data_IF_792319609599
#
_entry.id   IF_792319609599
#
_cell.length_a   1.000
_cell.length_b   1.000
_cell.length_c   1.000
_cell.angle_alpha   90.00
_cell.angle_beta   90.00
_cell.angle_gamma   90.00
#
_symmetry.space_group_name_H-M   'P 1'
#
loop_
_entity.id
_entity.type
_entity.pdbx_description
1 polymer ?
#
# COMPACT_ATOMS: atom_id res chain seq x y z
N UNK A 1 -23.44 -28.27 6.36
CA UNK A 1 -23.46 -29.08 7.42
C UNK A 1 -24.62 -29.43 8.03
N UNK A 2 -25.89 -28.14 8.04
CA UNK A 2 -26.79 -28.15 8.52
C UNK A 2 -27.93 -29.40 7.83
N UNK A 3 -27.63 -29.27 6.60
CA UNK A 3 -28.30 -30.61 5.61
C UNK A 3 -27.79 -31.78 5.73
N UNK A 4 -26.67 -32.35 5.92
CA UNK A 4 -25.73 -33.37 5.90
C UNK A 4 -26.22 -34.00 7.87
N UNK A 5 -25.96 -33.40 8.77
CA UNK A 5 -26.04 -33.28 10.00
C UNK A 5 -27.33 -33.98 10.39
N UNK A 6 -28.63 -33.36 9.58
CA UNK A 6 -30.22 -33.80 10.10
C UNK A 6 -29.95 -35.14 9.03
N UNK A 7 -29.68 -35.51 7.86
CA UNK A 7 -29.64 -36.84 7.53
C UNK A 7 -29.26 -38.03 8.14
N UNK A 8 -27.94 -37.63 8.69
CA UNK A 8 -26.50 -38.61 9.43
C UNK A 8 -27.19 -39.13 10.86
N UNK A 9 -28.19 -38.28 11.57
CA UNK A 9 -28.62 -38.04 12.63
C UNK A 9 -27.81 -38.32 13.85
N UNK A 10 -27.86 -38.24 15.31
CA UNK A 10 -27.46 -37.62 16.37
C UNK A 10 -25.74 -38.40 16.87
N UNK A 11 -25.69 -39.79 15.78
CA UNK A 11 -25.01 -40.95 16.33
C UNK A 11 -23.48 -40.59 15.84
N UNK A 12 -23.49 -39.12 14.96
CA UNK A 12 -22.13 -39.17 13.73
C UNK A 12 -21.77 -37.37 14.09
N UNK A 13 -20.64 -37.25 14.60
CA UNK A 13 -20.45 -35.76 14.55
C UNK A 13 -19.69 -35.12 13.50
N UNK A 14 -20.83 -34.47 12.73
CA UNK A 14 -20.35 -34.06 11.29
C UNK A 14 -19.44 -32.70 11.43
N UNK A 15 -18.46 -33.08 11.52
CA UNK A 15 -17.36 -31.87 11.74
C UNK A 15 -16.53 -31.13 10.24
N UNK A 16 -16.87 -30.04 9.51
CA UNK A 16 -16.39 -29.19 9.00
C UNK A 16 -14.45 -29.66 8.72
N UNK A 17 -14.52 -29.42 7.52
CA UNK A 17 -12.44 -29.20 8.03
C UNK A 17 -11.92 -28.52 8.27
N UNK A 18 -12.79 -27.12 8.84
CA UNK A 18 -12.45 -26.35 9.59
C UNK A 18 -12.42 -26.81 11.06
N UNK A 19 -13.21 -27.72 11.41
CA UNK A 19 -13.38 -27.84 12.52
C UNK A 19 -12.73 -28.88 12.92
N UNK A 20 -12.17 -29.86 12.00
CA UNK A 20 -11.08 -31.32 12.22
C UNK A 20 -9.49 -30.47 12.33
N UNK A 21 -9.61 -29.11 11.94
CA UNK A 21 -7.88 -28.99 11.84
C UNK A 21 -8.10 -27.22 12.53
N UNK A 22 -8.73 -27.17 13.69
CA UNK A 22 -8.41 -25.94 14.29
C UNK A 22 -7.36 -25.30 14.47
N UNK A 23 -6.21 -26.34 14.92
CA UNK A 23 -5.04 -25.63 15.36
C UNK A 23 -3.94 -24.79 13.99
N UNK A 24 -4.75 -26.13 12.68
CA UNK A 24 -3.64 -25.32 11.70
C UNK A 24 -4.40 -23.72 11.34
N UNK A 25 -5.72 -23.57 11.28
CA UNK A 25 -6.35 -22.60 11.33
C UNK A 25 -6.07 -21.27 11.60
N UNK A 26 -5.90 -22.06 13.31
CA UNK A 26 -5.35 -20.54 14.73
C UNK A 26 -4.44 -20.20 13.74
N UNK A 27 -3.39 -20.89 13.26
CA UNK A 27 -1.99 -20.50 13.33
C UNK A 27 -2.09 -19.38 12.24
N UNK A 28 -2.65 -19.93 11.10
CA UNK A 28 -2.48 -19.65 9.84
C UNK A 28 -3.07 -17.87 10.06
N UNK A 29 -4.50 -17.82 10.85
CA UNK A 29 -4.95 -16.54 11.27
C UNK A 29 -4.42 -15.65 12.49
N UNK A 30 -3.54 -15.72 12.99
CA UNK A 30 -2.48 -15.63 13.57
C UNK A 30 -1.06 -15.15 12.85
N UNK A 31 -0.85 -15.53 12.01
CA UNK A 31 0.27 -15.45 10.87
C UNK A 31 -0.24 -14.29 9.99
N UNK A 32 -1.38 -14.45 9.77
CA UNK A 32 -2.22 -13.08 8.69
C UNK A 32 -1.95 -12.12 9.41
N UNK A 33 -2.20 -12.03 10.93
CA UNK A 33 -2.13 -10.35 11.93
C UNK A 33 -0.84 -10.07 12.15
N UNK A 34 0.15 -11.02 11.89
CA UNK A 34 1.45 -10.48 11.90
C UNK A 34 2.13 -10.14 11.08
N UNK A 35 1.50 -10.75 9.85
CA UNK A 35 1.78 -10.01 8.28
C UNK A 35 1.20 -8.54 8.04
N UNK A 36 0.24 -8.51 8.76
CA UNK A 36 -0.86 -7.18 8.59
C UNK A 36 -0.01 -6.30 9.49
N UNK A 37 0.40 -6.75 10.70
CA UNK A 37 1.10 -5.38 11.73
C UNK A 37 2.20 -4.99 11.14
N UNK A 38 3.26 -6.03 10.24
CA UNK A 38 4.47 -5.20 10.16
C UNK A 38 4.14 -4.43 8.77
N UNK A 39 3.20 -4.86 7.86
CA UNK A 39 2.51 -4.25 6.41
C UNK A 39 2.09 -3.04 7.21
N UNK A 40 1.81 -2.47 8.13
CA UNK A 40 1.05 -1.11 8.78
C UNK A 40 2.28 -0.40 9.05
N UNK A 41 2.97 -1.08 9.73
CA UNK A 41 4.38 -0.38 10.24
C UNK A 41 5.36 0.04 9.05
N UNK A 42 5.66 -0.79 7.78
CA UNK A 42 6.05 -0.13 7.08
C UNK A 42 5.29 1.01 6.25
N UNK A 43 4.31 0.83 6.00
CA UNK A 43 3.50 1.82 5.78
C UNK A 43 3.70 2.94 6.26
N UNK A 44 3.77 2.86 7.53
CA UNK A 44 3.86 4.35 8.79
C UNK A 44 5.52 4.92 8.34
N UNK A 45 6.60 4.13 7.74
CA UNK A 45 7.99 4.49 7.57
C UNK A 45 7.41 5.34 6.16
N UNK A 46 7.30 4.73 4.90
CA UNK A 46 6.97 5.10 3.91
C UNK A 46 6.13 6.58 3.96
N UNK A 47 5.38 6.56 4.71
CA UNK A 47 4.52 8.17 5.30
C UNK A 47 5.88 8.87 5.47
N UNK A 48 6.41 8.47 6.70
CA UNK A 48 7.20 10.05 6.65
C UNK A 48 8.20 10.01 6.10
N UNK A 49 8.96 9.39 5.50
CA UNK A 49 9.50 9.33 4.38
C UNK A 49 9.25 10.74 3.22
N UNK A 50 7.52 10.48 2.48
CA UNK A 50 7.78 11.45 1.79
C UNK A 50 7.37 12.68 2.28
N UNK A 51 6.73 12.84 3.34
CA UNK A 51 6.78 14.04 4.11
C UNK A 51 7.86 14.91 3.97
N UNK A 52 8.87 14.08 4.60
CA UNK A 52 10.45 14.43 4.91
C UNK A 52 10.90 15.09 3.82
N UNK A 53 11.11 14.04 2.69
CA UNK A 53 11.20 14.29 1.24
C UNK A 53 10.78 15.71 0.60
N UNK A 54 9.38 15.71 0.66
CA UNK A 54 8.41 17.15 0.40
C UNK A 54 9.04 18.11 1.14
N UNK A 55 9.24 17.95 2.33
CA UNK A 55 9.54 19.39 3.19
C UNK A 55 11.39 19.38 2.68
N UNK A 56 11.77 18.80 2.31
CA UNK A 56 13.03 19.10 1.90
C UNK A 56 13.42 20.02 1.07
N UNK A 57 12.66 19.16 -0.28
CA UNK A 57 12.52 20.07 -1.89
C UNK A 57 12.13 21.35 -1.57
N UNK A 58 10.83 21.88 -0.79
CA UNK A 58 10.54 22.85 -0.23
C UNK A 58 11.70 24.22 0.17
N UNK A 59 12.60 23.51 1.69
CA UNK A 59 13.61 24.15 1.44
C UNK A 59 14.41 24.26 0.70
N UNK A 60 14.99 23.39 -0.16
CA UNK A 60 16.30 23.68 -1.44
C UNK A 60 15.31 24.64 -2.45
N UNK A 61 14.29 24.67 -2.54
CA UNK A 61 13.42 25.60 -3.67
C UNK A 61 12.90 26.85 -2.72
N UNK A 62 13.15 27.06 -1.92
CA UNK A 62 13.00 28.40 -0.84
C UNK A 62 13.29 29.66 -2.04
N UNK A 63 14.86 29.48 -2.32
CA UNK A 63 14.99 30.63 -3.41
C UNK A 63 14.21 31.10 -4.21
N UNK A 64 14.33 30.02 -5.67
CA UNK A 64 12.70 29.66 -6.19
C UNK A 64 11.80 30.12 -5.97
N UNK A 65 11.37 29.76 -5.23
CA UNK A 65 9.69 30.18 -4.55
C UNK A 65 9.72 31.72 -4.41
N UNK A 66 10.80 32.28 -3.84
CA UNK A 66 10.62 33.89 -3.70
C UNK A 66 10.84 34.46 -4.97
N UNK A 67 12.04 34.58 -5.86
CA UNK A 67 12.05 34.41 -7.06
C UNK A 67 10.28 35.17 -7.88
N UNK A 68 9.64 33.54 -7.84
CA UNK A 68 8.54 33.51 -8.51
C UNK A 68 7.50 34.61 -8.03
N UNK A 69 7.77 34.59 -6.64
CA UNK A 69 6.77 35.25 -5.83
C UNK A 69 7.14 37.20 -6.27
N UNK A 70 8.25 37.36 -6.40
CA UNK A 70 8.78 38.93 -7.25
C UNK A 70 8.56 38.62 -8.51
N UNK A 71 8.10 37.78 -9.26
CA UNK A 71 7.24 38.16 -10.71
C UNK A 71 6.14 38.33 -10.41
N UNK A 72 4.87 38.09 -9.40
CA UNK A 72 3.81 38.07 -9.33
C UNK A 72 3.04 36.28 -8.76
N UNK A 73 3.67 35.81 -8.28
CA UNK A 73 3.20 34.47 -8.56
C UNK A 73 2.61 33.73 -6.78
N UNK A 74 1.53 33.57 -7.11
CA UNK A 74 -0.17 33.42 -5.92
C UNK A 74 0.83 32.28 -5.15
N UNK A 75 0.19 32.18 -3.79
CA UNK A 75 1.11 31.03 -3.23
C UNK A 75 -0.04 30.02 -3.76
N UNK A 76 -1.14 29.85 -4.07
CA UNK A 76 -2.17 29.02 -4.64
C UNK A 76 -1.48 28.10 -6.20
N UNK A 77 -0.54 29.09 -6.94
CA UNK A 77 0.44 28.68 -8.06
C UNK A 77 1.65 27.78 -7.30
N UNK A 78 2.38 28.12 -6.24
CA UNK A 78 3.24 27.00 -6.23
C UNK A 78 2.14 26.37 -5.05
N UNK A 79 1.65 25.82 -4.06
CA UNK A 79 0.95 25.00 -3.86
C UNK A 79 0.71 23.52 -4.87
N UNK A 80 -0.14 23.94 -6.19
CA UNK A 80 -0.28 23.31 -7.02
C UNK A 80 0.41 22.30 -7.43
N UNK A 81 2.44 23.49 -7.75
CA UNK A 81 3.39 22.46 -8.38
C UNK A 81 3.76 21.41 -7.21
N UNK A 82 3.85 21.88 -5.61
CA UNK A 82 4.18 20.70 -4.89
C UNK A 82 3.19 19.68 -4.59
N UNK A 83 1.67 19.89 -4.76
CA UNK A 83 0.93 19.08 -5.38
C UNK A 83 0.50 17.92 -6.43
N UNK A 84 0.98 18.36 -7.62
CA UNK A 84 1.35 17.90 -8.67
C UNK A 84 2.48 17.06 -8.43
N UNK A 85 3.60 17.80 -8.05
CA UNK A 85 5.00 16.64 -7.55
C UNK A 85 4.48 15.42 -6.80
N UNK A 86 4.28 15.79 -5.94
CA UNK A 86 3.54 14.74 -4.92
C UNK A 86 2.55 13.38 -5.19
N UNK A 87 1.52 14.36 -6.71
CA UNK A 87 0.93 13.05 -7.39
C UNK A 87 1.22 12.45 -8.17
N UNK A 88 2.47 12.92 -9.16
CA UNK A 88 3.91 11.90 -9.93
C UNK A 88 3.87 11.22 -9.16
N UNK A 89 4.92 11.38 -8.21
CA UNK A 89 5.92 10.35 -7.42
C UNK A 89 4.73 9.45 -6.66
N UNK A 90 3.11 9.77 -6.53
CA UNK A 90 1.87 8.73 -6.45
C UNK A 90 1.84 7.74 -7.11
N UNK A 91 1.70 8.34 -8.54
CA UNK A 91 1.58 7.64 -9.98
C UNK A 91 2.78 7.10 -10.55
N UNK A 92 3.57 7.27 -10.48
CA UNK A 92 5.01 6.76 -10.83
C UNK A 92 5.40 5.40 -9.79
N UNK A 93 5.37 5.83 -8.22
CA UNK A 93 5.20 4.63 -7.69
C UNK A 93 4.45 3.55 -7.47
N UNK A 94 2.66 4.26 -7.77
CA UNK A 94 1.85 2.85 -7.98
C UNK A 94 2.16 2.04 -9.45
N UNK A 95 2.33 2.85 -10.54
CA UNK A 95 2.53 1.93 -12.06
C UNK A 95 4.07 0.97 -11.50
N UNK A 96 5.44 1.46 -10.93
CA UNK A 96 6.12 0.72 -10.77
C UNK A 96 5.95 -0.70 -10.12
N UNK A 97 5.00 -0.18 -8.84
CA UNK A 97 4.54 -1.07 -7.92
C UNK A 97 3.86 -2.26 -8.11
N UNK A 98 3.46 -2.23 -9.07
CA UNK A 98 2.30 -2.95 -10.11
C UNK A 98 2.19 -3.38 -10.99
N UNK A 99 3.63 -2.89 -11.44
CA UNK A 99 4.50 -3.75 -12.75
C UNK A 99 5.43 -4.61 -11.98
N UNK A 100 6.08 -4.93 -10.69
CA UNK A 100 7.07 -5.15 -9.98
C UNK A 100 5.66 -6.14 -9.69
N UNK A 101 4.78 -5.99 -8.86
CA UNK A 101 3.91 -6.95 -8.12
C UNK A 101 3.06 -8.28 -9.79
N UNK A 102 3.08 -7.31 -10.75
CA UNK A 102 2.50 -8.54 -11.84
C UNK A 102 3.65 -9.58 -12.35
N UNK A 103 5.20 -8.94 -12.28
CA UNK A 103 6.05 -9.56 -12.38
C UNK A 103 6.34 -10.70 -11.23
N UNK A 104 6.41 -10.24 -9.99
CA UNK A 104 6.39 -11.62 -8.87
C UNK A 104 5.24 -13.07 -9.22
N UNK A 105 4.00 -11.90 -9.42
CA UNK A 105 2.94 -12.95 -9.64
C UNK A 105 3.29 -13.89 -10.97
N UNK A 106 3.83 -13.56 -12.11
CA UNK A 106 3.99 -14.41 -13.56
C UNK A 106 5.44 -15.43 -12.99
N UNK A 107 6.20 -14.92 -12.41
CA UNK A 107 7.51 -15.93 -11.81
C UNK A 107 6.74 -17.21 -10.71
N UNK A 108 6.17 -16.86 -9.80
CA UNK A 108 5.26 -17.65 -9.17
C UNK A 108 4.82 -18.60 -9.99
N UNK A 109 4.03 -18.08 -10.50
CA UNK A 109 3.03 -19.20 -11.68
C UNK A 109 3.54 -19.73 -12.51
N UNK A 110 4.80 -19.25 -13.00
CA UNK A 110 5.65 -20.27 -13.79
C UNK A 110 6.91 -20.97 -13.55
N UNK A 111 7.68 -20.38 -12.26
CA UNK A 111 8.71 -20.98 -11.45
C UNK A 111 8.19 -21.71 -10.10
N UNK A 112 6.71 -21.53 -9.83
CA UNK A 112 5.94 -22.50 -8.63
C UNK A 112 6.92 -22.17 -7.30
N UNK A 113 7.55 -21.37 -7.25
CA UNK A 113 8.66 -20.79 -6.45
C UNK A 113 8.21 -21.40 -4.80
N UNK A 114 7.07 -21.15 -4.52
CA UNK A 114 6.50 -21.64 -3.29
C UNK A 114 5.78 -22.65 -2.98
N UNK A 115 6.34 -23.68 -3.12
CA UNK A 115 5.89 -25.67 -2.54
C UNK A 115 4.53 -25.45 -2.30
N UNK A 116 3.57 -25.97 -1.90
CA UNK A 116 3.26 -26.35 -0.60
C UNK A 116 3.43 -27.81 -0.04
N UNK A 117 4.07 -27.95 0.11
CA UNK A 117 5.13 -29.19 1.33
C UNK A 117 4.06 -29.89 2.01
N UNK A 118 2.88 -30.22 1.35
CA UNK A 118 2.09 -30.90 2.81
C UNK A 118 1.40 -32.15 2.05
N UNK A 119 1.33 -33.45 2.04
CA UNK A 119 1.39 -34.54 1.64
C UNK A 119 -0.62 -34.83 1.36
N UNK A 120 -1.23 -34.09 1.22
CA UNK A 120 -2.84 -34.05 1.66
C UNK A 120 -3.71 -32.72 0.97
N UNK A 121 -3.25 -31.67 0.45
CA UNK A 121 -3.36 -30.19 -0.82
C UNK A 121 -3.24 -31.20 -2.06
N UNK A 122 -4.38 -30.81 -2.84
CA UNK A 122 -4.64 -31.16 -3.92
C UNK A 122 -4.09 -30.27 -5.29
N UNK A 123 -3.22 -29.53 -4.40
CA UNK A 123 -2.44 -28.53 -5.06
C UNK A 123 -1.30 -28.21 -4.56
N UNK A 124 -0.21 -28.52 -5.57
CA UNK A 124 1.33 -28.26 -5.81
C UNK A 124 1.80 -27.25 -5.21
N UNK A 125 0.76 -25.92 -5.27
CA UNK A 125 2.01 -24.51 -5.25
C UNK A 125 0.39 -23.84 -5.06
N UNK A 126 1.15 -21.98 -4.20
CA UNK A 126 0.09 -21.64 -4.08
C UNK A 126 -0.42 -20.65 -4.90
N UNK A 127 -1.85 -20.88 -4.82
CA UNK A 127 -2.45 -20.17 -6.45
C UNK A 127 -3.06 -19.08 -6.13
N UNK A 128 -1.97 -18.02 -6.69
CA UNK A 128 -2.25 -16.56 -7.52
C UNK A 128 -3.35 -16.48 -7.91
N UNK A 129 -4.38 -16.03 -7.66
CA UNK A 129 -5.18 -15.52 -8.64
C UNK A 129 -5.08 -14.04 -8.32
N UNK A 130 -4.99 -13.49 -9.69
CA UNK A 130 -4.63 -11.96 -10.31
C UNK A 130 -6.51 -11.50 -10.24
N UNK A 131 -7.02 -10.92 -9.56
CA UNK A 131 -7.87 -10.27 -9.82
C UNK A 131 -8.16 -8.79 -9.92
N UNK A 132 -8.75 -8.37 -11.12
CA UNK A 132 -8.29 -7.00 -11.80
C UNK A 132 -8.98 -5.78 -10.81
N UNK A 133 -10.14 -5.70 -9.81
CA UNK A 133 -10.21 -5.30 -8.87
C UNK A 133 -9.59 -4.63 -7.73
N UNK A 134 -8.51 -5.94 -7.30
CA UNK A 134 -8.14 -5.48 -6.39
C UNK A 134 -6.58 -4.56 -6.36
N UNK A 135 -6.33 -4.65 -8.14
CA UNK A 135 -5.19 -3.82 -8.69
C UNK A 135 -5.72 -2.62 -8.65
N UNK A 136 -6.66 -2.46 -9.20
CA UNK A 136 -7.35 -0.99 -9.24
C UNK A 136 -8.04 -0.22 -7.44
N UNK A 137 -8.54 -1.28 -6.71
CA UNK A 137 -8.27 -0.24 -5.55
C UNK A 137 -6.89 -0.22 -4.96
N UNK A 138 -5.66 -0.90 -5.16
CA UNK A 138 -5.08 -0.74 -4.39
C UNK A 138 -4.25 0.81 -4.98
N UNK A 139 -4.49 1.02 -6.45
CA UNK A 139 -3.80 1.89 -7.63
C UNK A 139 -4.77 3.62 -6.61
N UNK A 140 -6.17 3.17 -6.59
CA UNK A 140 -6.52 4.26 -5.40
C UNK A 140 -6.07 4.32 -4.50
N UNK A 141 -5.75 3.77 -3.70
CA UNK A 141 -5.35 3.66 -2.15
C UNK A 141 -4.16 4.45 -1.92
N UNK A 142 -3.33 4.23 -2.92
CA UNK A 142 -1.67 4.56 -3.55
C UNK A 142 -2.05 5.80 -3.48
N UNK A 143 -2.82 6.16 -4.83
CA UNK A 143 -3.10 7.81 -4.93
C UNK A 143 -3.67 8.67 -4.18
N UNK A 144 -4.26 8.15 -3.40
CA UNK A 144 -5.40 9.01 -2.34
C UNK A 144 -4.04 9.22 -0.88
N UNK A 145 -3.49 8.39 -0.49
CA UNK A 145 -2.74 8.26 0.47
C UNK A 145 -1.32 9.54 -0.19
N UNK A 146 -0.92 9.44 -1.12
CA UNK A 146 -0.05 10.40 -1.82
C UNK A 146 -0.56 11.88 -1.50
N UNK A 147 -1.78 11.77 -2.03
CA UNK A 147 -2.46 13.04 -2.33
C UNK A 147 -2.30 13.76 -0.85
N UNK A 148 -2.78 13.37 0.33
CA UNK A 148 -2.63 13.52 1.46
C UNK A 148 -1.63 13.80 2.09
N UNK A 149 -0.63 12.60 1.60
CA UNK A 149 0.59 13.04 2.21
C UNK A 149 1.32 14.11 2.13
N UNK A 150 1.63 14.67 0.77
CA UNK A 150 1.54 16.14 0.03
C UNK A 150 0.75 17.04 0.17
N UNK A 151 0.25 16.85 0.42
CA UNK A 151 -0.85 18.14 0.86
C UNK A 151 -0.47 18.94 2.83
N UNK A 152 0.09 18.06 3.16
CA UNK A 152 0.72 19.36 4.41
C UNK A 152 2.11 19.75 4.07
N UNK A 153 3.29 19.28 3.38
CA UNK A 153 4.03 19.60 2.74
C UNK A 153 3.89 21.52 1.82
N UNK A 154 3.16 21.24 0.73
CA UNK A 154 2.26 21.61 -0.09
C UNK A 154 1.76 23.11 0.56
N UNK A 155 1.21 22.71 1.73
CA UNK A 155 0.44 23.80 2.73
C UNK A 155 1.57 24.74 3.39
N UNK A 156 2.64 23.73 4.54
CA UNK A 156 3.79 24.25 4.27
C UNK A 156 4.63 25.23 3.33
N UNK A 157 4.67 25.22 2.33
CA UNK A 157 5.52 25.72 1.02
C UNK A 157 4.69 26.70 1.19
N UNK A 158 3.28 27.02 0.79
CA UNK A 158 2.69 28.24 0.26
C UNK A 158 2.72 29.56 1.50
N UNK A 159 3.00 28.70 2.88
CA UNK A 159 3.01 29.63 4.48
C UNK A 159 4.37 29.94 4.72
N UNK A 160 5.34 29.74 3.94
CA UNK A 160 6.64 30.04 4.23
C UNK A 160 6.77 31.54 3.39
N UNK A 161 6.30 32.57 4.52
CA UNK A 161 6.94 33.88 4.38
C UNK A 161 8.26 34.03 4.43
N UNK A 162 8.61 34.86 3.44
CA UNK A 162 10.00 35.33 3.15
C UNK A 162 11.05 36.17 3.70
N UNK A 163 11.78 34.83 4.70
CA UNK A 163 12.80 35.23 5.30
C UNK A 163 13.64 35.91 4.98
N UNK A 164 13.76 37.06 4.86
CA UNK A 164 15.36 38.09 4.51
C UNK A 164 16.25 37.68 5.34
N UNK A 165 17.10 36.53 5.72
CA UNK A 165 18.37 36.15 6.39
C UNK A 165 19.14 36.10 5.21
N UNK A 166 19.91 37.31 4.69
CA UNK A 166 20.88 37.45 4.46
C UNK A 166 22.34 36.92 5.25
N UNK A 167 23.14 35.85 4.79
CA UNK A 167 24.22 35.80 5.57
C UNK A 167 25.02 35.74 4.20
#
# INVERSE_FOLDING_TARGET
KENLQEQLGKNYLVQTRYEQNQGLYSVMTAEKWVVYAVLVLIMCIFSFTIVSSLTMLVLEKQKDISILHALGGNNSFIQRIFLSEGLLIGVFGGIAGIIIALVIAWLQVTYKLIPLQGGSFLIDYYPVKLNWPDFVLVAITVLFIALIASWIPARKAARQEFSLRAE
#
